data_IF_810588208187
#
_entry.id   IF_810588208187
#
_cell.length_a   1.000
_cell.length_b   1.000
_cell.length_c   1.000
_cell.angle_alpha   90.00
_cell.angle_beta   90.00
_cell.angle_gamma   90.00
#
_symmetry.space_group_name_H-M   'P 1'
#
loop_
_entity.id
_entity.type
_entity.pdbx_description
1 polymer ?
#
# COMPACT_ATOMS: atom_id res chain seq x y z
N UNK A 1 -12.24 6.23 -9.32
CA UNK A 1 -11.26 5.93 -8.13
C UNK A 1 -10.37 6.87 -7.45
N UNK A 2 -10.24 6.67 -6.31
CA UNK A 2 -9.30 7.49 -6.21
C UNK A 2 -7.61 7.14 -5.58
N UNK A 3 -6.65 7.52 -6.50
CA UNK A 3 -5.42 7.22 -6.35
C UNK A 3 -4.54 7.58 -5.53
N UNK A 4 -4.35 6.98 -4.82
CA UNK A 4 -3.78 7.36 -3.77
C UNK A 4 -1.98 6.97 -4.03
N UNK A 5 -1.13 8.41 -4.09
CA UNK A 5 0.34 8.22 -4.26
C UNK A 5 1.40 8.50 -2.52
N UNK A 6 1.68 7.29 -2.47
CA UNK A 6 2.89 7.68 -1.42
C UNK A 6 4.53 7.22 -1.36
N UNK A 7 5.04 8.32 -1.02
CA UNK A 7 6.64 7.79 -1.05
C UNK A 7 7.34 7.31 0.00
N UNK A 8 8.17 6.45 -0.52
CA UNK A 8 8.62 5.79 1.20
C UNK A 8 10.32 5.39 0.46
N UNK A 9 11.12 5.16 1.46
CA UNK A 9 12.49 5.28 1.44
C UNK A 9 12.84 3.94 1.51
N UNK A 10 13.22 3.22 0.89
CA UNK A 10 13.59 1.84 0.42
C UNK A 10 15.49 1.86 0.67
N UNK A 11 16.27 1.42 1.23
CA UNK A 11 17.61 1.94 1.90
C UNK A 11 17.76 3.41 1.77
N UNK A 12 18.49 3.95 0.40
CA UNK A 12 19.18 5.28 0.55
C UNK A 12 18.58 6.05 -0.75
N UNK A 13 17.23 5.51 -1.35
CA UNK A 13 16.65 6.08 -2.92
C UNK A 13 14.75 6.36 -2.11
N UNK A 14 14.46 7.23 -2.65
CA UNK A 14 12.95 7.41 -2.05
C UNK A 14 12.64 6.93 -3.78
N UNK A 15 11.05 5.59 -3.20
CA UNK A 15 11.12 4.96 -4.26
C UNK A 15 9.02 5.77 -4.49
N UNK A 16 8.39 6.14 -5.33
CA UNK A 16 7.10 6.28 -5.44
C UNK A 16 6.39 4.87 -5.65
N UNK A 17 5.47 4.95 -4.55
CA UNK A 17 4.60 4.18 -4.50
C UNK A 17 2.86 4.31 -4.75
N UNK A 18 2.39 4.17 -6.01
CA UNK A 18 0.95 4.02 -6.17
C UNK A 18 -0.09 3.45 -5.55
N UNK A 19 -1.02 3.78 -4.94
CA UNK A 19 -1.72 2.82 -4.23
C UNK A 19 -3.14 3.02 -4.61
N UNK A 20 -4.09 1.85 -5.18
CA UNK A 20 -5.35 2.22 -5.39
C UNK A 20 -5.70 1.07 -4.55
N UNK A 21 -7.50 1.49 -3.86
CA UNK A 21 -8.04 1.13 -4.06
C UNK A 21 -9.24 -0.03 -4.80
N UNK A 22 -9.59 -1.56 -4.59
CA UNK A 22 -10.14 -1.73 -5.57
C UNK A 22 -11.52 -2.65 -4.22
N UNK A 23 -12.58 -1.49 -4.35
CA UNK A 23 -13.93 -1.79 -3.68
C UNK A 23 -14.94 -3.54 -3.44
N UNK A 24 -14.49 -3.96 -5.21
CA UNK A 24 -14.61 -5.36 -5.16
C UNK A 24 -14.21 -6.27 -4.74
N UNK A 25 -12.97 -6.28 -4.82
CA UNK A 25 -12.19 -7.17 -4.00
C UNK A 25 -12.05 -7.18 -2.48
N UNK A 26 -11.57 -8.63 -1.87
CA UNK A 26 -10.88 -8.69 -0.66
C UNK A 26 -9.62 -8.07 -0.16
N UNK A 27 -8.81 -8.10 -0.96
CA UNK A 27 -7.86 -7.45 -1.72
C UNK A 27 -7.44 -6.45 -1.81
N UNK A 28 -8.68 -5.28 -0.90
CA UNK A 28 -8.97 -3.95 -1.32
C UNK A 28 -7.45 -2.64 -1.93
N UNK A 29 -6.70 -3.14 -1.50
CA UNK A 29 -5.27 -1.89 -1.46
C UNK A 29 -4.34 -2.83 -2.24
N UNK A 30 -4.30 -2.10 -3.59
CA UNK A 30 -3.57 -2.63 -5.02
C UNK A 30 -2.18 -1.41 -5.06
N UNK A 31 -0.71 -1.85 -4.46
CA UNK A 31 0.16 -1.54 -4.61
C UNK A 31 1.24 -1.29 -5.70
N UNK A 32 1.45 -0.44 -6.16
CA UNK A 32 2.20 -0.39 -7.63
C UNK A 32 3.83 0.30 -7.81
N UNK A 33 4.40 0.03 -8.01
CA UNK A 33 5.63 0.40 -8.31
C UNK A 33 6.20 0.59 -9.73
N UNK A 34 6.17 2.48 -10.29
CA UNK A 34 6.39 2.01 -11.56
C UNK A 34 4.97 1.60 -12.20
N UNK A 35 4.39 1.38 -11.97
CA UNK A 35 3.25 0.79 -12.32
C UNK A 35 2.79 -0.43 -12.50
N UNK A 36 3.77 -1.04 -11.75
CA UNK A 36 3.83 -2.84 -11.75
C UNK A 36 3.74 -2.93 -10.24
N UNK A 37 1.93 -3.98 -10.26
CA UNK A 37 1.94 -4.47 -9.17
C UNK A 37 2.79 -5.06 -8.30
N UNK A 38 3.20 -4.48 -6.98
CA UNK A 38 4.16 -5.09 -6.08
C UNK A 38 3.26 -6.04 -5.01
N UNK A 39 2.53 -5.58 -4.45
CA UNK A 39 2.08 -5.96 -3.43
C UNK A 39 0.51 -5.49 -3.47
N UNK A 40 -0.66 -6.29 -2.52
CA UNK A 40 -1.31 -5.92 -2.31
C UNK A 40 -2.33 -6.59 -0.79
N UNK A 41 -3.02 -5.49 -0.27
CA UNK A 41 -3.51 -6.01 0.96
C UNK A 41 -5.34 -6.03 1.09
N UNK A 42 -5.80 -6.94 2.01
CA UNK A 42 -6.42 -7.37 2.42
C UNK A 42 -6.78 -5.96 3.90
N UNK A 43 -7.97 -5.35 4.11
CA UNK A 43 -7.80 -4.64 5.35
C UNK A 43 -9.30 -5.50 5.99
N UNK A 44 -8.77 -5.90 7.34
CA UNK A 44 -9.81 -6.75 8.03
C UNK A 44 -9.73 -5.71 9.38
N UNK A 45 -10.74 -4.96 9.32
CA UNK A 45 -11.06 -3.75 10.80
C UNK A 45 -9.60 -2.89 10.77
N UNK A 46 -9.10 -2.74 11.73
CA UNK A 46 -7.89 -1.88 12.17
C UNK A 46 -6.61 -2.71 11.29
N UNK A 47 -6.66 -3.60 10.83
CA UNK A 47 -5.14 -4.40 10.40
C UNK A 47 -5.62 -4.51 8.84
N UNK A 48 -4.60 -4.40 8.53
CA UNK A 48 -3.85 -4.76 6.97
C UNK A 48 -2.88 -6.06 6.91
N UNK A 49 -3.23 -6.87 6.08
CA UNK A 49 -2.84 -8.26 5.79
C UNK A 49 -2.59 -8.03 4.53
N UNK A 50 -0.79 -8.26 4.25
CA UNK A 50 -0.23 -8.91 2.70
C UNK A 50 -1.45 -9.70 1.98
N UNK A 51 -1.99 -9.83 0.81
CA UNK A 51 -2.78 -10.69 0.28
C UNK A 51 -1.49 -11.54 -0.66
N UNK A 52 -1.02 -10.17 -1.35
CA UNK A 52 -0.20 -11.22 -2.42
C UNK A 52 1.35 -10.41 -2.85
N UNK A 53 2.18 -10.85 -2.77
CA UNK A 53 3.71 -10.26 -2.72
C UNK A 53 4.71 -10.28 -3.99
N UNK A 54 4.52 -10.06 -5.04
CA UNK A 54 4.51 -10.54 -6.75
C UNK A 54 5.80 -9.70 -6.47
N UNK A 55 6.31 -8.25 -6.07
CA UNK A 55 7.47 -7.54 -5.94
C UNK A 55 8.81 -7.98 -5.00
N UNK A 56 8.23 -9.13 -4.38
CA UNK A 56 9.23 -9.76 -3.43
C UNK A 56 9.92 -8.61 -2.49
N UNK A 57 8.58 -7.48 -1.86
CA UNK A 57 8.75 -6.67 -1.03
C UNK A 57 9.35 -7.18 0.32
N UNK A 58 10.51 -6.74 1.08
CA UNK A 58 10.93 -6.66 2.13
C UNK A 58 10.01 -6.26 3.33
N UNK A 59 9.21 -7.53 4.08
CA UNK A 59 8.75 -6.78 5.25
C UNK A 59 9.22 -5.73 5.93
N UNK A 60 10.20 -5.06 6.08
CA UNK A 60 10.02 -3.97 6.50
C UNK A 60 9.25 -2.65 5.80
N UNK A 61 9.48 -3.10 4.58
CA UNK A 61 9.04 -1.93 3.78
C UNK A 61 7.05 -2.09 3.88
N UNK A 62 7.24 -2.94 3.78
CA UNK A 62 5.50 -3.37 3.83
C UNK A 62 5.06 -2.90 5.13
N UNK A 63 5.66 -2.93 6.39
CA UNK A 63 5.05 -2.46 7.63
C UNK A 63 5.18 -0.55 7.12
N UNK A 64 6.05 0.21 6.27
CA UNK A 64 6.34 1.05 6.14
C UNK A 64 5.48 1.57 5.04
N UNK A 65 4.78 0.97 4.34
CA UNK A 65 3.57 1.11 3.25
C UNK A 65 2.32 0.77 4.15
N UNK A 66 2.27 0.21 5.00
CA UNK A 66 1.02 -0.27 5.50
C UNK A 66 0.59 1.29 7.00
N UNK A 67 1.67 1.40 7.46
CA UNK A 67 2.31 2.78 8.37
C UNK A 67 1.25 4.04 7.47
N UNK A 68 2.04 4.53 6.23
CA UNK A 68 1.97 5.19 5.20
C UNK A 68 0.09 5.30 5.15
N UNK A 69 -0.30 4.28 4.92
CA UNK A 69 -1.67 4.19 4.48
C UNK A 69 -2.69 4.32 5.29
N UNK A 70 -2.41 3.79 6.26
CA UNK A 70 -3.22 4.26 7.78
C UNK A 70 -3.03 5.92 8.05
N UNK A 71 -1.65 6.58 8.03
CA UNK A 71 -2.05 7.64 8.04
C UNK A 71 -2.91 8.45 6.83
N UNK A 72 -2.81 8.23 5.78
CA UNK A 72 -3.77 8.62 4.48
C UNK A 72 -5.41 8.35 4.61
N UNK A 73 -5.66 7.47 4.96
CA UNK A 73 -7.15 6.86 5.02
C UNK A 73 -7.82 8.00 6.45
N UNK A 74 -6.89 7.91 7.73
CA UNK A 74 -7.50 8.08 8.47
C UNK A 74 -7.27 9.61 8.17
N UNK A 75 -6.83 10.35 7.58
CA UNK A 75 -6.82 12.03 7.29
C UNK A 75 -8.32 12.43 6.54
N UNK A 76 -8.88 11.17 5.64
CA UNK A 76 -9.68 11.75 5.01
C UNK A 76 -11.35 11.60 5.48
N UNK A 77 -11.06 10.94 7.07
CA UNK A 77 -12.20 10.70 7.87
C UNK A 77 -12.49 11.87 9.03
N UNK A 78 -12.40 13.40 8.94
CA UNK A 78 -11.84 14.30 9.65
C UNK A 78 -12.49 15.53 9.05
#
# INVERSE_FOLDING_TARGET
MKDLSTKIIVGNSEELFTVKENKESLCKFEVYLNGVLVLSFESEGPFMRPCTNPGKIDDKIIYKIIAELKSNIKQDRL
#
